data_IF_198493267117
#
_entry.id   IF_198493267117
#
_cell.length_a   1.000
_cell.length_b   1.000
_cell.length_c   1.000
_cell.angle_alpha   90.00
_cell.angle_beta   90.00
_cell.angle_gamma   90.00
#
_symmetry.space_group_name_H-M   'P 1'
#
loop_
_entity.id
_entity.type
_entity.pdbx_description
1 polymer ?
#
# COMPACT_ATOMS: atom_id res chain seq x y z
N UNK A 1 44.48 -13.13 80.91
CA UNK A 1 43.97 -14.19 79.77
C UNK A 1 45.00 -13.20 78.96
N UNK A 2 45.45 -13.90 78.01
CA UNK A 2 46.23 -14.43 76.83
C UNK A 2 46.65 -12.64 75.84
N UNK A 3 47.19 -12.82 75.66
CA UNK A 3 49.16 -13.37 74.80
C UNK A 3 48.93 -12.97 73.46
N UNK A 4 50.04 -12.71 73.07
CA UNK A 4 50.63 -12.25 71.63
C UNK A 4 50.68 -11.14 70.65
N UNK A 5 52.07 -10.73 70.80
CA UNK A 5 52.91 -11.24 69.53
C UNK A 5 52.48 -10.84 68.27
N UNK A 6 53.69 -10.32 67.55
CA UNK A 6 54.90 -10.60 66.37
C UNK A 6 54.38 -9.63 64.78
N UNK A 7 55.12 -8.44 64.76
CA UNK A 7 55.84 -8.85 63.92
C UNK A 7 55.53 -9.45 62.47
N UNK A 8 56.20 -8.48 61.28
CA UNK A 8 55.71 -8.58 59.28
C UNK A 8 55.01 -8.03 58.85
N UNK A 9 55.12 -7.12 58.07
CA UNK A 9 56.29 -6.75 57.36
C UNK A 9 55.76 -7.00 55.59
N UNK A 10 55.19 -6.46 55.11
CA UNK A 10 55.72 -6.72 53.49
C UNK A 10 55.36 -5.03 52.41
N UNK A 11 56.53 -4.66 51.76
CA UNK A 11 56.49 -4.27 50.53
C UNK A 11 55.56 -4.22 49.52
N UNK A 12 54.93 -3.86 49.45
CA UNK A 12 53.79 -4.81 47.96
C UNK A 12 54.62 -3.76 47.12
N UNK A 13 54.93 -4.72 45.64
CA UNK A 13 56.17 -4.04 44.76
C UNK A 13 54.75 -3.80 43.53
N UNK A 14 55.33 -2.97 42.62
CA UNK A 14 54.93 -1.95 41.20
C UNK A 14 54.04 -3.08 40.84
N UNK A 15 52.87 -2.21 40.58
CA UNK A 15 52.26 -2.74 40.25
C UNK A 15 52.31 -2.25 38.42
N UNK A 16 53.13 -3.07 37.90
CA UNK A 16 53.25 -3.38 36.48
C UNK A 16 52.47 -4.95 35.73
N UNK A 17 50.63 -4.54 35.52
CA UNK A 17 50.70 -5.47 34.80
C UNK A 17 48.97 -5.89 33.89
N UNK A 18 48.97 -5.44 32.83
CA UNK A 18 47.37 -5.98 32.13
C UNK A 18 46.53 -5.38 32.15
N UNK A 19 46.14 -4.69 31.70
CA UNK A 19 44.89 -4.21 30.86
C UNK A 19 44.12 -5.21 30.34
N UNK A 20 43.39 -5.84 30.87
CA UNK A 20 42.36 -6.52 30.00
C UNK A 20 40.80 -5.55 29.91
N UNK A 21 40.50 -5.14 28.89
CA UNK A 21 39.40 -4.32 28.64
C UNK A 21 38.31 -5.13 28.63
N UNK A 22 37.07 -4.33 29.49
CA UNK A 22 35.89 -4.85 29.55
C UNK A 22 34.94 -4.74 28.55
N UNK A 23 33.96 -5.30 27.92
CA UNK A 23 32.59 -5.52 28.05
C UNK A 23 32.64 -5.00 26.43
N UNK A 24 31.83 -5.29 25.63
CA UNK A 24 30.61 -5.55 25.12
C UNK A 24 30.19 -3.77 24.20
N UNK A 25 30.26 -4.27 22.58
CA UNK A 25 29.67 -3.53 21.64
C UNK A 25 28.82 -5.07 20.46
N UNK A 26 28.01 -5.53 20.70
CA UNK A 26 27.56 -6.21 19.72
C UNK A 26 26.73 -4.94 18.32
N UNK A 27 27.47 -4.44 17.67
CA UNK A 27 26.63 -3.73 16.14
C UNK A 27 26.08 -4.84 15.47
N UNK A 28 25.43 -5.06 15.84
CA UNK A 28 23.86 -5.81 15.12
C UNK A 28 23.70 -4.36 13.91
N UNK A 29 24.41 -4.63 12.98
CA UNK A 29 23.87 -4.00 11.89
C UNK A 29 22.29 -4.37 11.42
N UNK A 30 21.69 -4.11 12.10
CA UNK A 30 20.10 -4.26 11.03
C UNK A 30 20.02 -3.49 9.88
N UNK A 31 21.27 -3.47 8.81
CA UNK A 31 20.31 -3.44 7.71
C UNK A 31 19.20 -3.84 7.48
N UNK A 32 18.16 -2.57 7.84
CA UNK A 32 16.55 -2.55 7.55
C UNK A 32 17.11 -1.86 5.78
N UNK A 33 16.62 -3.27 5.05
CA UNK A 33 16.82 -3.12 3.86
C UNK A 33 15.31 -2.42 3.74
N UNK A 34 14.56 -1.50 4.06
CA UNK A 34 13.50 -0.92 3.88
C UNK A 34 12.86 -0.72 2.26
N UNK A 35 12.89 -2.14 1.74
CA UNK A 35 12.50 -1.95 0.51
C UNK A 35 10.71 -1.90 0.95
N UNK A 36 10.51 -0.39 0.84
CA UNK A 36 9.04 -0.03 0.67
C UNK A 36 8.64 0.22 -0.45
N UNK A 37 8.10 -1.38 -0.16
CA UNK A 37 7.30 -1.81 -1.46
C UNK A 37 6.09 -2.72 -1.00
N UNK A 38 5.37 -2.68 0.19
CA UNK A 38 4.25 -3.07 0.14
C UNK A 38 3.13 -2.50 -0.57
N UNK A 39 1.83 -3.06 -0.85
CA UNK A 39 0.94 -2.15 -2.09
C UNK A 39 0.83 -0.55 -1.44
N UNK A 40 0.94 0.01 -1.91
CA UNK A 40 1.10 1.68 -1.18
C UNK A 40 -0.62 2.20 -0.56
N UNK A 41 -1.57 1.39 -0.76
CA UNK A 41 -2.75 1.67 0.15
C UNK A 41 -3.10 3.25 -1.70
N UNK A 42 -2.64 3.46 -2.40
CA UNK A 42 -2.55 4.65 -3.26
C UNK A 42 -3.60 3.44 -4.41
N UNK A 43 -3.76 4.53 -5.62
CA UNK A 43 -4.85 4.48 -6.76
C UNK A 43 -3.90 4.04 -7.90
N UNK A 44 -2.85 5.37 -7.82
CA UNK A 44 -1.89 4.61 -9.27
C UNK A 44 -1.97 3.15 -9.70
N UNK A 45 -1.71 3.01 -11.08
CA UNK A 45 -2.00 1.72 -11.15
C UNK A 45 -2.51 1.42 -12.39
N UNK A 46 -2.53 -0.26 -13.02
CA UNK A 46 -3.47 -0.40 -13.59
C UNK A 46 -4.38 -1.61 -12.72
N UNK A 47 -6.03 -1.48 -12.81
CA UNK A 47 -6.54 -1.84 -12.33
C UNK A 47 -7.80 -2.69 -12.65
N UNK A 48 -7.93 -3.66 -12.47
CA UNK A 48 -9.20 -4.62 -13.58
C UNK A 48 -10.19 -5.14 -12.34
N UNK A 49 -11.41 -5.11 -13.26
CA UNK A 49 -12.50 -5.64 -12.09
C UNK A 49 -14.31 -5.96 -12.92
N UNK A 50 -14.72 -6.99 -12.86
CA UNK A 50 -15.89 -7.17 -13.27
C UNK A 50 -16.78 -7.43 -12.34
N UNK A 51 -17.85 -7.05 -12.70
CA UNK A 51 -19.24 -7.61 -11.79
C UNK A 51 -20.60 -8.03 -12.99
N UNK A 52 -21.37 -8.48 -12.15
CA UNK A 52 -22.78 -9.40 -13.05
C UNK A 52 -23.79 -8.70 -12.70
N UNK A 53 -24.25 -7.58 -13.58
CA UNK A 53 -25.34 -6.99 -12.89
C UNK A 53 -26.88 -7.48 -13.79
N UNK A 54 -27.93 -8.88 -13.59
CA UNK A 54 -28.82 -9.50 -14.44
C UNK A 54 -28.12 -10.45 -14.80
N UNK A 55 -28.63 -10.38 -16.71
CA UNK A 55 -27.55 -11.17 -17.43
C UNK A 55 -26.30 -10.26 -18.56
N UNK A 56 -26.06 -9.27 -17.57
CA UNK A 56 -24.85 -8.57 -18.39
C UNK A 56 -23.65 -8.50 -17.65
N UNK A 57 -22.54 -8.93 -17.75
CA UNK A 57 -21.42 -8.87 -17.19
C UNK A 57 -20.52 -7.37 -17.43
N UNK A 58 -19.88 -6.42 -16.96
CA UNK A 58 -19.42 -5.41 -17.33
C UNK A 58 -18.17 -5.91 -16.40
N UNK A 59 -17.21 -4.82 -17.29
CA UNK A 59 -15.65 -5.47 -16.93
C UNK A 59 -15.19 -3.80 -16.94
N UNK A 60 -14.17 -3.88 -15.93
CA UNK A 60 -13.37 -2.25 -16.09
C UNK A 60 -11.99 -2.83 -15.84
N UNK A 61 -11.34 -1.82 -17.29
CA UNK A 61 -9.88 -1.99 -17.18
C UNK A 61 -8.94 -0.20 -16.67
N UNK A 62 -9.11 0.16 -16.10
CA UNK A 62 -8.70 1.43 -15.42
C UNK A 62 -6.89 1.57 -15.16
N UNK A 63 -6.04 2.91 -16.12
CA UNK A 63 -4.76 3.35 -15.60
C UNK A 63 -4.85 4.41 -14.99
N UNK A 64 -4.32 4.23 -13.61
CA UNK A 64 -4.74 5.59 -12.76
C UNK A 64 -3.47 6.33 -12.19
N UNK A 65 -3.34 7.56 -12.29
CA UNK A 65 -2.14 8.05 -11.41
C UNK A 65 -2.60 9.14 -10.67
N UNK A 66 -2.10 8.72 -9.27
CA UNK A 66 -2.32 10.29 -8.55
C UNK A 66 -1.01 10.73 -8.62
N UNK A 67 -1.45 12.18 -8.27
CA UNK A 67 -0.35 13.70 -8.19
C UNK A 67 0.10 13.73 -6.05
N UNK A 68 0.86 14.78 -6.17
CA UNK A 68 0.90 14.59 -4.85
C UNK A 68 0.14 15.30 -3.66
N UNK A 69 -0.69 15.73 -4.88
CA UNK A 69 -2.08 16.77 -3.95
C UNK A 69 -3.23 15.59 -4.26
N UNK A 70 -2.88 14.33 -4.43
CA UNK A 70 -4.24 13.59 -4.22
C UNK A 70 -5.19 13.55 -5.33
N UNK A 71 -5.06 14.40 -6.37
CA UNK A 71 -5.83 14.23 -7.71
C UNK A 71 -5.11 12.96 -8.88
N UNK A 72 -6.48 12.19 -8.98
CA UNK A 72 -6.13 10.98 -9.46
C UNK A 72 -6.49 11.30 -11.13
N UNK A 73 -5.99 10.88 -12.01
CA UNK A 73 -6.10 11.24 -13.61
C UNK A 73 -5.79 10.08 -13.97
N UNK A 74 -6.42 9.43 -15.10
CA UNK A 74 -6.29 8.45 -16.29
C UNK A 74 -7.03 8.28 -17.45
N UNK A 75 -6.92 7.04 -17.69
CA UNK A 75 -7.84 6.18 -18.85
C UNK A 75 -8.06 4.86 -18.57
N UNK A 76 -9.41 4.34 -19.82
CA UNK A 76 -9.05 3.19 -19.40
C UNK A 76 -10.41 3.02 -20.12
N UNK A 77 -10.83 1.31 -20.15
CA UNK A 77 -11.65 0.81 -21.08
C UNK A 77 -13.01 0.52 -20.14
N UNK A 78 -14.64 0.29 -20.59
CA UNK A 78 -15.36 -0.20 -19.75
C UNK A 78 -15.95 -1.31 -20.75
N UNK A 79 -16.31 -2.18 -20.67
CA UNK A 79 -17.17 -3.41 -21.58
C UNK A 79 -18.26 -3.98 -20.62
N UNK A 80 -19.24 -4.10 -21.70
CA UNK A 80 -20.25 -4.84 -21.19
C UNK A 80 -20.40 -6.27 -22.22
N UNK A 81 -21.01 -7.30 -21.39
CA UNK A 81 -21.04 -8.58 -22.37
C UNK A 81 -22.60 -8.92 -22.19
N UNK A 82 -23.05 -9.49 -23.15
CA UNK A 82 -24.63 -9.88 -23.37
C UNK A 82 -25.09 -10.91 -24.84
N UNK A 83 -25.09 -12.12 -23.82
CA UNK A 83 -25.20 -13.18 -25.13
C UNK A 83 -23.87 -13.69 -26.20
N UNK A 84 -22.65 -13.16 -25.62
CA UNK A 84 -21.74 -13.34 -26.52
C UNK A 84 -21.23 -12.27 -27.28
N UNK A 85 -21.90 -11.11 -26.91
CA UNK A 85 -21.49 -9.82 -27.96
C UNK A 85 -20.67 -9.13 -27.01
N UNK A 86 -19.70 -8.51 -27.63
CA UNK A 86 -19.02 -7.53 -26.24
C UNK A 86 -18.99 -6.51 -27.01
N UNK A 87 -19.05 -5.12 -26.17
CA UNK A 87 -18.63 -3.79 -26.91
C UNK A 87 -18.11 -3.05 -25.66
N UNK A 88 -16.66 -2.68 -25.89
CA UNK A 88 -15.67 -1.88 -24.96
C UNK A 88 -15.82 -0.42 -25.69
N UNK A 89 -15.88 0.51 -24.73
CA UNK A 89 -15.74 1.69 -24.76
C UNK A 89 -14.53 2.65 -24.02
N UNK A 90 -14.17 3.54 -24.66
CA UNK A 90 -12.99 4.19 -24.21
C UNK A 90 -12.98 4.90 -22.86
N UNK A 91 -13.00 5.15 -21.60
CA UNK A 91 -12.91 5.96 -20.19
C UNK A 91 -11.92 6.78 -20.11
N UNK A 92 -11.91 8.25 -19.85
CA UNK A 92 -11.42 9.18 -19.24
C UNK A 92 -11.60 9.23 -17.47
N UNK A 93 -10.37 8.82 -17.07
CA UNK A 93 -10.50 9.07 -15.66
C UNK A 93 -10.60 10.31 -14.70
N UNK A 94 -10.94 10.87 -14.11
CA UNK A 94 -10.34 12.10 -13.14
C UNK A 94 -11.01 12.12 -11.64
N UNK A 95 -10.57 12.34 -11.21
CA UNK A 95 -10.95 11.62 -9.66
C UNK A 95 -9.78 12.82 -8.36
N UNK A 96 -9.98 12.67 -7.24
CA UNK A 96 -9.58 12.49 -5.96
C UNK A 96 -9.52 11.64 -4.79
N UNK A 97 -8.51 11.54 -4.21
CA UNK A 97 -7.66 10.36 -3.45
C UNK A 97 -7.35 11.20 -1.89
N UNK A 98 -7.96 10.56 -0.89
CA UNK A 98 -8.07 10.56 0.29
C UNK A 98 -8.26 9.77 1.08
N UNK A 99 -6.83 9.16 1.14
CA UNK A 99 -6.68 7.63 2.06
C UNK A 99 -7.57 7.61 3.43
N UNK A 100 -8.01 6.35 3.32
CA UNK A 100 -8.20 5.30 2.26
C UNK A 100 -9.20 5.28 0.80
N UNK A 101 -9.61 6.63 1.03
CA UNK A 101 -11.21 6.50 -0.30
C UNK A 101 -10.45 7.01 -1.77
N UNK A 102 -11.11 6.64 -2.77
CA UNK A 102 -10.55 7.39 -3.76
C UNK A 102 -12.61 7.38 -4.13
N UNK A 103 -12.26 8.67 -4.88
CA UNK A 103 -14.04 9.34 -5.51
C UNK A 103 -14.06 9.12 -7.21
N UNK A 104 -13.67 8.49 -8.26
CA UNK A 104 -13.44 9.10 -9.66
C UNK A 104 -14.37 9.18 -10.49
N UNK A 105 -14.77 10.26 -11.42
CA UNK A 105 -15.60 10.24 -12.40
C UNK A 105 -15.08 9.61 -13.44
N UNK A 106 -15.67 8.19 -14.61
CA UNK A 106 -15.58 8.01 -15.24
C UNK A 106 -16.60 8.55 -16.60
N UNK A 107 -15.87 8.93 -17.60
CA UNK A 107 -16.23 10.07 -18.83
C UNK A 107 -16.25 8.94 -19.77
N UNK A 108 -17.22 9.02 -20.59
CA UNK A 108 -16.90 8.20 -22.08
C UNK A 108 -18.24 9.12 -23.24
N UNK A 109 -17.12 9.12 -24.50
CA UNK A 109 -18.02 10.30 -25.48
C UNK A 109 -19.41 9.79 -25.39
N UNK A 110 -20.47 9.91 -25.71
CA UNK A 110 -21.81 9.85 -25.95
C UNK A 110 -22.71 9.48 -24.57
N UNK A 111 -21.96 9.09 -23.43
CA UNK A 111 -22.81 8.69 -22.03
C UNK A 111 -22.81 9.29 -21.21
N UNK A 112 -23.14 9.53 -19.53
CA UNK A 112 -23.55 10.56 -18.87
C UNK A 112 -21.92 9.87 -18.11
N UNK A 113 -21.39 10.81 -17.28
CA UNK A 113 -20.55 9.96 -16.10
C UNK A 113 -21.18 9.06 -15.29
N UNK A 114 -20.12 8.65 -15.02
CA UNK A 114 -20.42 7.43 -13.79
C UNK A 114 -19.12 7.72 -12.68
N UNK A 115 -19.97 7.88 -11.25
CA UNK A 115 -18.73 7.91 -10.38
C UNK A 115 -18.35 6.60 -10.13
N UNK A 116 -17.17 6.14 -9.65
CA UNK A 116 -16.77 5.22 -9.08
C UNK A 116 -16.07 5.05 -8.06
N UNK A 117 -16.18 4.83 -6.63
CA UNK A 117 -16.23 5.69 -5.09
C UNK A 117 -16.09 4.00 -4.20
N UNK A 118 -14.85 4.69 -3.47
CA UNK A 118 -14.52 3.31 -2.83
C UNK A 118 -13.17 3.33 -1.78
N UNK A 119 -13.15 2.30 -1.38
CA UNK A 119 -11.85 2.12 -0.72
C UNK A 119 -10.90 1.71 -1.19
N UNK A 120 -9.45 1.98 -1.36
CA UNK A 120 -7.89 1.24 -1.63
C UNK A 120 -7.88 0.71 -0.88
N UNK A 121 -7.33 -0.61 -0.71
CA UNK A 121 -6.52 -1.56 0.21
C UNK A 121 -6.01 -2.81 -0.76
N UNK A 122 -4.23 -2.25 -0.69
CA UNK A 122 -3.28 -2.64 -0.92
C UNK A 122 -3.55 -2.57 -2.86
N UNK A 123 -3.86 -3.94 -2.94
CA UNK A 123 -4.24 -4.49 -4.33
C UNK A 123 -5.73 -4.36 -4.93
N UNK A 124 -6.17 -4.30 -3.75
CA UNK A 124 -8.39 -4.35 -3.97
C UNK A 124 -8.58 -3.20 -3.75
N UNK A 125 -9.45 -2.47 -4.93
CA UNK A 125 -10.60 -1.59 -4.63
C UNK A 125 -11.68 -1.84 -4.77
N UNK A 126 -12.51 -1.71 -3.41
CA UNK A 126 -13.77 -2.03 -3.20
C UNK A 126 -14.80 -0.96 -3.39
N UNK A 127 -15.28 -1.10 -4.54
CA UNK A 127 -15.73 0.45 -5.34
C UNK A 127 -17.21 0.24 -5.59
N UNK A 128 -17.65 1.11 -5.69
CA UNK A 128 -19.69 0.94 -6.02
C UNK A 128 -19.82 2.43 -7.37
N UNK A 129 -20.05 1.62 -8.68
CA UNK A 129 -20.16 2.04 -9.36
C UNK A 129 -21.83 3.02 -9.85
N UNK A 130 -21.69 4.18 -10.58
CA UNK A 130 -23.28 4.66 -10.48
C UNK A 130 -23.21 5.88 -11.31
N UNK A 131 -24.28 5.88 -11.92
CA UNK A 131 -24.58 6.68 -13.20
C UNK A 131 -24.46 5.70 -14.63
N UNK A 132 -25.06 6.35 -15.47
CA UNK A 132 -24.83 6.09 -16.59
C UNK A 132 -25.92 4.66 -16.66
N UNK A 133 -26.95 4.46 -16.28
CA UNK A 133 -27.47 3.33 -16.03
C UNK A 133 -27.14 2.23 -15.01
N UNK A 134 -26.49 2.26 -14.01
CA UNK A 134 -25.70 1.74 -12.67
C UNK A 134 -26.58 2.57 -11.44
N UNK A 135 -26.97 1.23 -10.90
CA UNK A 135 -27.47 2.02 -9.55
C UNK A 135 -26.54 1.54 -8.30
N UNK A 136 -25.72 2.09 -8.13
CA UNK A 136 -24.79 1.60 -6.48
C UNK A 136 -24.19 -0.01 -6.83
N UNK A 137 -23.57 -0.13 -7.96
CA UNK A 137 -23.03 -1.88 -8.39
C UNK A 137 -21.88 -1.86 -7.55
N UNK A 138 -21.58 -3.10 -6.58
CA UNK A 138 -20.82 -3.08 -6.10
C UNK A 138 -20.00 -4.03 -7.08
N UNK A 139 -18.32 -3.51 -7.27
CA UNK A 139 -17.84 -4.14 -8.01
C UNK A 139 -15.60 -4.19 -7.22
N UNK A 140 -15.74 -5.48 -7.80
CA UNK A 140 -14.17 -5.32 -6.58
C UNK A 140 -13.41 -5.40 -7.78
N UNK A 141 -12.33 -4.27 -8.16
CA UNK A 141 -11.25 -3.78 -8.54
C UNK A 141 -9.80 -4.49 -8.14
N UNK A 142 -9.05 -5.09 -8.70
CA UNK A 142 -7.34 -5.81 -8.54
C UNK A 142 -6.51 -4.94 -9.11
N UNK A 143 -5.61 -4.68 -8.62
CA UNK A 143 -4.58 -4.30 -9.31
C UNK A 143 -3.42 -5.28 -9.86
N UNK A 144 -3.12 -5.29 -10.75
CA UNK A 144 -2.55 -6.15 -12.43
C UNK A 144 -0.79 -5.77 -12.10
#
# INVERSE_FOLDING_TARGET
>A
MKTVREIMGSRIPALRSCLVALALIFVATACSSSETSGPNGRPSGKWTGSLVSGTFTVSLNLVMVEDTGGKVTGNGFISSALSGVSNSTALTVTGTFVAPNLSANLAAPGFNTMNLTGAVKGDTFNAQLNGSGFNNETMVLTRQ
#
